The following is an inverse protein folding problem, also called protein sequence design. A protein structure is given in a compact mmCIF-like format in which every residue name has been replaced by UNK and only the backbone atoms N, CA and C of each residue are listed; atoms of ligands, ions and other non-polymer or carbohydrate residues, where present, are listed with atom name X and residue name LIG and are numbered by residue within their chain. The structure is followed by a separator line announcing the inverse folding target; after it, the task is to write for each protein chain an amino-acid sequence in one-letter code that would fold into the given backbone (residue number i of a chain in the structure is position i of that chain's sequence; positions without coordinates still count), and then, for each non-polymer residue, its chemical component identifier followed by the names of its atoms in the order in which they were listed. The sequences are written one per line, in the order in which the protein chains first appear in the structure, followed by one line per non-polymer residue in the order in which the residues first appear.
data_IF_073502461392
#
_entry.id   IF_073502461392
#
_cell.length_a   1.000
_cell.length_b   1.000
_cell.length_c   1.000
_cell.angle_alpha   90.00
_cell.angle_beta   90.00
_cell.angle_gamma   90.00
#
_symmetry.space_group_name_H-M   'P 1'
#
loop_
_entity.id
_entity.type
_entity.pdbx_description
1 polymer ?
#
# COMPACT_ATOMS: atom_id res chain seq x y z
N UNK A 1 -16.66 -8.00 -12.61
CA UNK A 1 -16.53 -7.97 -11.24
C UNK A 1 -16.35 -6.34 -11.03
N UNK A 2 -16.86 -6.10 -9.74
CA UNK A 2 -17.01 -5.33 -9.14
C UNK A 2 -15.24 -4.90 -8.15
N UNK A 3 -14.90 -4.11 -8.01
CA UNK A 3 -13.14 -3.85 -7.82
C UNK A 3 -13.90 -3.72 -5.98
N UNK A 4 -13.62 -4.39 -4.85
CA UNK A 4 -13.89 -4.49 -3.74
C UNK A 4 -12.66 -2.73 -3.00
N UNK A 5 -13.69 -2.20 -2.66
CA UNK A 5 -13.19 -1.20 -1.37
C UNK A 5 -13.03 -1.51 -0.11
N UNK A 6 -11.28 -1.26 0.49
CA UNK A 6 -11.07 -1.16 1.73
C UNK A 6 -11.30 0.11 1.92
N UNK A 7 -12.43 -0.38 3.45
CA UNK A 7 -12.61 1.13 4.01
C UNK A 7 -12.44 0.99 5.65
N UNK A 8 -11.65 0.24 6.06
CA UNK A 8 -11.09 0.24 7.32
C UNK A 8 -9.92 1.74 7.75
N UNK A 9 -10.14 1.77 8.98
CA UNK A 9 -9.29 3.17 9.70
C UNK A 9 -8.65 2.56 9.45
N UNK A 10 -6.89 2.81 9.43
CA UNK A 10 -5.63 2.90 10.00
C UNK A 10 -5.39 3.56 11.30
N UNK A 11 -4.83 3.11 12.16
CA UNK A 11 -4.08 4.23 13.73
C UNK A 11 -3.54 5.47 12.86
N UNK A 12 -3.04 6.28 13.53
CA UNK A 12 -2.26 7.33 13.41
C UNK A 12 -1.21 7.71 12.93
N UNK A 13 -0.82 6.45 12.95
CA UNK A 13 0.97 6.17 12.38
C UNK A 13 0.33 5.60 10.90
N UNK A 14 -0.21 5.60 10.23
CA UNK A 14 -0.17 5.31 8.66
C UNK A 14 1.20 6.36 8.13
N UNK A 15 2.20 5.28 7.34
CA UNK A 15 3.08 6.26 6.34
C UNK A 15 3.17 5.68 5.24
N UNK A 16 3.81 6.48 4.16
CA UNK A 16 3.47 6.78 2.87
C UNK A 16 4.79 6.87 2.73
N UNK A 17 5.35 6.19 1.52
CA UNK A 17 6.64 6.54 1.16
C UNK A 17 6.23 6.32 -0.63
N UNK A 18 6.64 7.25 -0.92
CA UNK A 18 6.69 7.32 -2.48
C UNK A 18 8.04 7.58 -3.59
N UNK A 19 7.99 7.20 -4.77
CA UNK A 19 9.16 6.36 -4.79
C UNK A 19 9.29 6.96 -6.67
N UNK A 20 9.67 7.81 -7.79
CA UNK A 20 9.94 8.14 -8.94
C UNK A 20 11.37 6.85 -9.87
N UNK A 21 10.32 6.37 -10.43
CA UNK A 21 11.62 5.29 -11.45
C UNK A 21 12.21 6.14 -12.78
N UNK A 22 13.13 6.67 -12.45
CA UNK A 22 13.70 7.66 -13.51
C UNK A 22 14.60 6.86 -14.47
N UNK A 23 15.10 7.01 -15.51
CA UNK A 23 16.13 6.66 -16.59
C UNK A 23 17.09 7.69 -16.65
N UNK A 24 18.56 7.64 -16.57
CA UNK A 24 19.26 8.88 -16.49
C UNK A 24 20.55 8.45 -17.46
N UNK A 25 20.68 9.19 -18.45
CA UNK A 25 21.74 8.93 -19.72
C UNK A 25 22.94 10.61 -19.06
N UNK A 26 24.22 10.38 -18.58
CA UNK A 26 25.35 11.03 -18.96
C UNK A 26 26.24 10.59 -20.06
N UNK A 27 26.30 12.28 -20.12
CA UNK A 27 27.34 12.93 -21.74
C UNK A 27 28.72 13.00 -20.92
N UNK A 28 29.49 13.30 -22.00
CA UNK A 28 30.54 13.27 -21.67
C UNK A 28 31.39 14.75 -21.41
N UNK A 29 30.41 16.07 -21.56
CA UNK A 29 30.44 17.22 -21.16
C UNK A 29 29.82 17.58 -19.52
N UNK A 30 29.39 16.16 -18.67
CA UNK A 30 28.59 16.13 -17.50
C UNK A 30 27.37 16.98 -17.90
N UNK A 31 26.71 16.89 -18.47
CA UNK A 31 25.38 17.18 -19.76
C UNK A 31 24.46 15.70 -18.56
N UNK A 32 23.40 15.42 -18.29
CA UNK A 32 22.70 14.71 -17.62
C UNK A 32 21.34 14.29 -18.46
N UNK A 33 20.61 13.72 -19.02
CA UNK A 33 19.32 13.71 -19.47
C UNK A 33 18.69 12.56 -18.71
N UNK A 34 17.10 13.42 -17.76
CA UNK A 34 16.50 12.55 -16.98
C UNK A 34 15.41 12.65 -17.32
N UNK A 35 14.74 11.14 -17.83
CA UNK A 35 13.16 11.11 -18.35
C UNK A 35 12.77 9.97 -17.14
N UNK A 36 11.25 9.83 -17.29
CA UNK A 36 10.70 8.63 -16.51
C UNK A 36 10.82 7.55 -17.09
N UNK A 37 10.54 6.67 -16.15
CA UNK A 37 10.68 5.14 -16.36
C UNK A 37 8.84 4.64 -17.06
N UNK A 38 8.72 4.86 -17.99
CA UNK A 38 7.55 4.32 -18.37
C UNK A 38 5.93 5.44 -18.03
N UNK A 39 4.79 4.93 -17.98
CA UNK A 39 3.88 6.20 -18.07
C UNK A 39 3.37 5.51 -16.24
N UNK A 40 3.91 4.92 -15.75
CA UNK A 40 3.16 4.53 -13.79
C UNK A 40 4.83 4.49 -13.46
N UNK A 41 5.81 5.49 -13.97
CA UNK A 41 7.03 5.42 -13.01
C UNK A 41 6.74 6.15 -11.61
N UNK A 42 5.90 6.14 -10.80
CA UNK A 42 5.53 6.19 -9.63
C UNK A 42 5.19 5.34 -8.59
N UNK A 43 5.51 4.83 -7.78
CA UNK A 43 5.30 3.24 -6.45
C UNK A 43 5.21 4.38 -5.37
N UNK A 44 4.09 4.28 -4.94
CA UNK A 44 3.50 4.08 -3.44
C UNK A 44 3.40 3.45 -2.73
N UNK A 45 4.43 3.30 -1.70
CA UNK A 45 4.14 2.15 -0.48
C UNK A 45 3.54 2.75 0.57
N UNK A 46 2.42 2.31 1.03
CA UNK A 46 2.29 2.49 2.29
C UNK A 46 1.90 1.62 3.71
N UNK A 47 2.31 2.15 4.68
CA UNK A 47 2.52 1.38 5.90
C UNK A 47 1.25 1.29 6.77
N UNK A 48 0.51 0.39 7.01
CA UNK A 48 -0.59 0.80 8.11
C UNK A 48 -0.51 0.32 9.07
N UNK A 49 -1.27 0.07 9.96
CA UNK A 49 -1.24 -0.48 11.22
C UNK A 49 -2.67 -0.14 11.87
N UNK A 50 -3.28 -1.06 12.73
CA UNK A 50 -4.75 -1.98 13.33
C UNK A 50 -4.54 -2.21 14.07
N UNK A 51 -4.97 -1.88 15.28
CA UNK A 51 -4.65 -2.49 16.67
C UNK A 51 -5.96 -2.44 17.40
N UNK A 52 -6.12 -3.85 17.98
CA UNK A 52 -7.68 -4.06 18.33
C UNK A 52 -7.64 -5.81 18.92
N UNK A 53 -8.88 -5.94 19.14
CA UNK A 53 -9.49 -6.91 19.50
C UNK A 53 -9.08 -8.06 18.55
N UNK A 54 -9.06 -9.65 18.79
CA UNK A 54 -8.66 -10.68 17.45
C UNK A 54 -9.75 -10.53 16.29
N UNK A 55 -11.32 -10.38 16.91
CA UNK A 55 -12.33 -9.90 16.42
C UNK A 55 -12.78 -8.42 15.20
N UNK A 56 -12.20 -7.43 16.19
CA UNK A 56 -11.78 -6.32 14.49
C UNK A 56 -10.94 -6.61 13.85
N UNK A 57 -9.80 -7.18 14.06
CA UNK A 57 -8.81 -7.37 12.77
C UNK A 57 -9.08 -8.45 11.94
N UNK A 58 -9.70 -9.33 12.48
CA UNK A 58 -10.21 -10.56 11.44
C UNK A 58 -10.65 -10.01 10.02
N UNK A 59 -11.69 -9.35 10.05
CA UNK A 59 -12.37 -8.91 8.79
C UNK A 59 -11.70 -8.16 7.98
N UNK A 60 -10.48 -7.53 8.80
CA UNK A 60 -9.01 -7.14 7.78
C UNK A 60 -8.30 -8.18 7.09
N UNK A 61 -8.20 -8.93 8.19
CA UNK A 61 -7.11 -10.18 7.61
C UNK A 61 -7.65 -11.06 6.29
N UNK A 62 -9.04 -11.24 6.61
CA UNK A 62 -9.72 -12.01 5.77
C UNK A 62 -9.83 -11.56 4.50
N UNK A 63 -10.25 -9.92 4.37
CA UNK A 63 -10.26 -9.12 3.30
C UNK A 63 -8.78 -9.45 2.18
N UNK A 64 -7.59 -9.27 3.34
CA UNK A 64 -6.19 -9.16 2.10
C UNK A 64 -6.06 -10.91 1.86
N UNK A 65 -6.43 -11.84 2.51
CA UNK A 65 -6.54 -13.62 1.86
C UNK A 65 -7.41 -13.18 1.03
N UNK A 66 -8.22 -12.94 0.92
CA UNK A 66 -9.42 -12.98 -0.53
C UNK A 66 -8.41 -12.21 -2.16
N UNK A 67 -7.84 -10.75 -1.42
CA UNK A 67 -7.38 -10.86 -2.54
C UNK A 67 -5.90 -11.48 -2.89
N UNK A 68 -4.98 -12.22 -2.25
CA UNK A 68 -4.17 -13.14 -2.31
C UNK A 68 -3.01 -12.28 -2.77
N UNK A 69 -2.73 -10.70 -2.42
CA UNK A 69 -1.53 -10.29 -2.86
C UNK A 69 -1.83 -10.04 -4.23
N UNK A 70 -2.91 -10.18 -5.26
CA UNK A 70 -2.40 -10.17 -6.73
C UNK A 70 -3.81 -9.02 -7.07
N UNK A 71 -4.89 -9.47 -6.27
CA UNK A 71 -5.79 -8.65 -6.67
C UNK A 71 -5.77 -7.43 -6.19
N UNK A 72 -6.21 -6.23 -6.82
CA UNK A 72 -6.21 -4.86 -6.38
C UNK A 72 -7.51 -4.40 -5.96
N UNK A 73 -8.01 -3.40 -5.23
CA UNK A 73 -8.82 -3.06 -4.65
C UNK A 73 -8.51 -1.60 -4.31
N UNK A 74 -10.07 -0.99 -4.31
CA UNK A 74 -9.82 0.61 -4.51
C UNK A 74 -9.77 0.69 -2.46
N UNK A 75 -8.48 2.11 -2.23
CA UNK A 75 -8.20 2.40 -0.95
C UNK A 75 -7.96 3.94 -1.36
N UNK A 76 -8.60 4.63 -0.32
CA UNK A 76 -8.60 6.23 -0.38
C UNK A 76 -7.53 6.22 1.01
N UNK A 77 -5.72 6.65 0.51
CA UNK A 77 -4.99 7.28 1.47
C UNK A 77 -5.16 7.91 2.50
N UNK A 78 -5.10 8.65 3.77
CA UNK A 78 -5.01 9.65 4.18
C UNK A 78 -4.84 10.90 3.52
N UNK A 79 -5.32 11.88 3.47
CA UNK A 79 -4.89 13.43 2.24
C UNK A 79 -5.11 12.65 0.91
N UNK A 80 -5.12 11.93 0.48
CA UNK A 80 -5.10 11.93 -1.00
C UNK A 80 -6.45 10.72 -1.76
N UNK A 81 -6.63 11.59 -2.89
CA UNK A 81 -7.72 10.42 -3.95
C UNK A 81 -8.06 9.06 -3.78
N UNK A 82 -8.96 8.44 -4.36
CA UNK A 82 -9.20 6.86 -4.40
C UNK A 82 -8.34 6.46 -5.16
N UNK A 83 -7.32 5.56 -4.64
CA UNK A 83 -7.00 4.62 -6.01
C UNK A 83 -6.65 3.74 -6.14
N UNK A 84 -6.23 2.81 -6.91
CA UNK A 84 -6.13 0.91 -6.51
C UNK A 84 -4.75 0.72 -6.23
N UNK A 85 -5.45 -0.11 -5.15
CA UNK A 85 -4.26 -0.44 -4.15
C UNK A 85 -3.56 -1.79 -3.72
N UNK A 86 -2.87 -2.67 -4.07
CA UNK A 86 -2.26 -4.69 -3.59
C UNK A 86 -1.98 -4.30 -2.25
N UNK A 87 -1.71 -5.31 -1.57
CA UNK A 87 -1.52 -5.66 -0.57
C UNK A 87 -0.30 -7.03 -0.23
N UNK A 88 0.80 -6.78 -0.58
CA UNK A 88 1.84 -7.57 -0.62
C UNK A 88 2.20 -8.60 0.84
N UNK A 89 2.00 -7.81 1.71
CA UNK A 89 2.64 -8.74 2.95
C UNK A 89 1.64 -8.05 4.04
N UNK A 90 1.15 -8.81 5.23
CA UNK A 90 0.95 -8.18 6.09
C UNK A 90 1.54 -9.08 7.58
N UNK A 91 1.50 -8.09 8.71
CA UNK A 91 2.49 -8.52 9.90
C UNK A 91 1.06 -8.36 10.88
N UNK A 92 1.27 -9.73 11.74
CA UNK A 92 -0.19 -9.98 13.23
C UNK A 92 1.12 -9.64 14.35
N UNK A 93 1.19 -8.89 15.07
CA UNK A 93 1.76 -8.86 16.46
C UNK A 93 0.77 -9.27 17.41
N UNK A 94 0.72 -10.06 18.81
CA UNK A 94 0.14 -10.22 20.14
C UNK A 94 0.27 -9.06 20.68
N UNK A 95 -0.60 -8.63 21.44
CA UNK A 95 -0.16 -7.48 22.99
C UNK A 95 -0.82 -8.06 24.36
N UNK A 96 -0.31 -8.44 25.03
CA UNK A 96 -1.25 -8.38 26.18
C UNK A 96 -2.49 -7.84 26.31
N UNK A 97 -3.45 -8.18 26.75
CA UNK A 97 -4.67 -7.99 26.81
C UNK A 97 -5.65 -8.74 26.40
N UNK A 98 -5.25 -9.35 25.62
CA UNK A 98 -5.84 -10.39 24.55
C UNK A 98 -6.13 -9.22 22.99
N UNK A 99 -5.14 -8.49 23.00
CA UNK A 99 -5.35 -7.58 22.01
C UNK A 99 -4.34 -7.77 20.98
N UNK A 100 -4.33 -7.21 19.66
CA UNK A 100 -3.17 -7.79 18.46
C UNK A 100 -2.92 -6.32 17.45
N UNK A 101 -1.85 -6.15 17.20
CA UNK A 101 -1.91 -5.74 16.05
C UNK A 101 -1.59 -5.76 14.99
N UNK A 102 -2.01 -5.04 13.88
CA UNK A 102 -1.88 -5.70 12.38
C UNK A 102 -1.24 -4.49 11.62
N UNK A 103 -0.29 -5.29 10.89
CA UNK A 103 0.50 -3.97 10.36
C UNK A 103 0.52 -4.61 8.97
N UNK A 104 0.18 -3.49 7.60
CA UNK A 104 -0.05 -4.28 6.20
C UNK A 104 0.55 -3.15 5.47
N UNK A 105 1.52 -3.57 4.31
CA UNK A 105 1.86 -2.41 3.56
C UNK A 105 1.08 -2.95 2.06
N UNK A 106 0.77 -1.78 2.10
CA UNK A 106 -0.17 -1.29 0.61
C UNK A 106 0.78 -0.99 -0.75
N UNK A 107 0.80 -1.18 -1.89
CA UNK A 107 1.18 -1.18 -2.96
C UNK A 107 0.37 -0.54 -3.89
N UNK A 108 0.58 0.77 -4.37
CA UNK A 108 0.07 1.15 -5.75
C UNK A 108 0.24 0.49 -6.58
N UNK A 109 -1.09 -0.04 -7.48
CA UNK A 109 -1.58 -1.01 -8.00
C UNK A 109 -2.51 -0.20 -9.66
N UNK A 110 -1.78 -0.56 -10.61
CA UNK A 110 -2.40 0.41 -11.81
C UNK A 110 -3.31 -1.60 -13.16
N UNK A 111 -4.26 -0.30 -13.18
CA UNK A 111 -4.97 -1.38 -14.31
C UNK A 111 -4.03 -1.88 -15.35
N UNK A 112 -4.19 -3.39 -15.99
CA UNK A 112 -3.33 -3.65 -17.28
C UNK A 112 -4.09 -2.96 -18.05
#
# INVERSE_FOLDING_TARGET
MAIETFVWEPDDEAGGDSTFRTRESKFGDGYVQVSSDGPNAEEDTWSLSFGGTGSEIKPIVDFIRDHKGARAFLWTPPDESLGLYRCSAFRRQRKPGGLAVLTVTFERAYHP
#
